data_IF_466363482512
#
_entry.id   IF_466363482512
#
_cell.length_a   1.000
_cell.length_b   1.000
_cell.length_c   1.000
_cell.angle_alpha   90.00
_cell.angle_beta   90.00
_cell.angle_gamma   90.00
#
_symmetry.space_group_name_H-M   'P 1'
#
loop_
_entity.id
_entity.type
_entity.pdbx_description
1 polymer ?
#
# COMPACT_ATOMS: atom_id res chain seq x y z
N UNK A 1 -0.11 9.91 22.18
CA UNK A 1 -1.10 10.72 21.79
C UNK A 1 -1.96 9.26 21.99
N UNK A 2 -1.58 8.05 21.33
CA UNK A 2 -2.50 7.07 20.84
C UNK A 2 -2.49 6.15 21.44
N UNK A 3 -1.62 6.19 22.75
CA UNK A 3 -1.95 5.30 24.10
C UNK A 3 -3.12 5.92 24.62
N UNK A 4 -3.22 7.04 25.01
CA UNK A 4 -3.57 8.17 26.14
C UNK A 4 -5.32 8.10 24.87
N UNK A 5 -5.64 7.86 23.78
CA UNK A 5 -6.93 7.72 23.16
C UNK A 5 -7.17 6.78 21.98
N UNK A 6 -7.09 5.56 22.57
CA UNK A 6 -7.02 4.38 21.69
C UNK A 6 -8.46 4.50 21.40
N UNK A 7 -8.67 4.00 19.64
CA UNK A 7 -9.97 3.46 19.26
C UNK A 7 -10.52 2.85 19.59
N UNK A 8 -10.13 1.72 20.38
CA UNK A 8 -10.69 0.51 20.64
C UNK A 8 -9.45 -0.34 21.97
N UNK A 9 -9.85 -1.28 22.58
CA UNK A 9 -9.12 -2.00 23.37
C UNK A 9 -7.82 -2.59 23.10
N UNK A 10 -8.19 -2.92 21.90
CA UNK A 10 -7.21 -3.96 21.17
C UNK A 10 -5.81 -2.88 20.45
N UNK A 11 -6.29 -1.80 20.23
CA UNK A 11 -5.68 -1.15 19.43
C UNK A 11 -4.19 -0.21 20.57
N UNK A 12 -5.25 -0.21 21.50
CA UNK A 12 -4.10 0.38 22.90
C UNK A 12 -3.18 -0.99 23.50
N UNK A 13 -3.75 -2.21 23.24
CA UNK A 13 -3.19 -3.44 23.82
C UNK A 13 -2.06 -3.49 22.92
N UNK A 14 -2.45 -3.36 21.09
CA UNK A 14 -1.54 -3.39 19.89
C UNK A 14 -0.22 -1.94 20.42
N UNK A 15 -0.42 -0.90 20.31
CA UNK A 15 0.31 0.52 21.15
C UNK A 15 1.28 -0.26 21.70
N UNK A 16 0.86 -0.84 23.15
CA UNK A 16 1.71 -1.30 24.36
C UNK A 16 2.32 -2.06 24.18
N UNK A 17 2.20 -2.94 23.02
CA UNK A 17 3.32 -4.10 22.61
C UNK A 17 4.21 -3.62 21.96
N UNK A 18 3.74 -2.94 20.66
CA UNK A 18 4.78 -2.01 20.51
C UNK A 18 5.65 -1.21 21.13
N UNK A 19 5.41 -0.15 22.03
CA UNK A 19 6.11 0.29 22.63
C UNK A 19 6.94 -0.11 23.90
N UNK A 20 6.72 -1.13 24.38
CA UNK A 20 7.26 -1.90 25.05
C UNK A 20 8.56 -3.43 23.91
N UNK A 21 8.07 -3.22 22.97
CA UNK A 21 9.02 -4.26 22.21
C UNK A 21 10.24 -3.16 21.42
N UNK A 22 9.78 -2.07 21.37
CA UNK A 22 10.82 -1.17 21.11
C UNK A 22 11.77 -0.76 22.17
N UNK A 23 11.53 -0.84 23.57
CA UNK A 23 12.11 -0.49 24.48
C UNK A 23 12.87 -1.62 25.24
N UNK A 24 12.20 -2.77 24.63
CA UNK A 24 13.40 -4.07 24.79
C UNK A 24 14.31 -4.23 23.48
N UNK A 25 14.14 -4.11 22.87
CA UNK A 25 14.50 -4.99 21.75
C UNK A 25 15.29 -4.27 20.70
N UNK A 26 14.62 -2.57 20.72
CA UNK A 26 15.07 -1.46 20.27
C UNK A 26 14.90 -1.48 18.33
N UNK A 27 15.67 -0.47 17.51
CA UNK A 27 15.41 -0.55 16.36
C UNK A 27 16.38 -1.12 15.82
N UNK A 28 17.61 -2.04 16.18
CA UNK A 28 17.66 -3.10 15.38
C UNK A 28 17.07 -4.25 15.43
N UNK A 29 16.38 -4.71 16.14
CA UNK A 29 14.99 -5.63 15.73
C UNK A 29 14.05 -5.64 14.91
N UNK A 30 13.74 -3.92 15.32
CA UNK A 30 12.92 -3.48 13.87
C UNK A 30 13.07 -3.23 12.73
N UNK A 31 14.58 -2.85 12.19
CA UNK A 31 15.13 -3.18 11.06
C UNK A 31 15.36 -4.33 9.99
N UNK A 32 15.49 -5.42 11.28
CA UNK A 32 15.74 -6.82 10.72
C UNK A 32 14.38 -6.92 9.99
N UNK A 33 13.28 -7.07 11.37
CA UNK A 33 11.81 -7.32 10.75
C UNK A 33 11.91 -6.80 9.37
N UNK A 34 11.35 -5.64 9.74
CA UNK A 34 11.53 -4.69 7.96
C UNK A 34 11.96 -5.91 6.71
N UNK A 35 13.23 -5.52 7.21
CA UNK A 35 13.83 -6.83 6.04
C UNK A 35 13.68 -7.59 5.58
N UNK A 36 12.87 -9.07 6.62
CA UNK A 36 12.46 -9.98 6.82
C UNK A 36 11.22 -9.71 5.96
N UNK A 37 10.24 -8.88 5.80
CA UNK A 37 9.05 -8.85 5.66
C UNK A 37 8.60 -8.28 4.52
N UNK A 38 9.90 -7.15 3.89
CA UNK A 38 9.84 -5.98 2.83
C UNK A 38 10.57 -6.57 2.10
N UNK A 39 11.76 -6.87 2.45
CA UNK A 39 13.06 -6.73 1.32
C UNK A 39 13.21 -8.18 1.05
N UNK A 40 13.33 -9.31 1.76
CA UNK A 40 13.98 -10.52 1.94
C UNK A 40 13.53 -11.54 0.65
N UNK A 41 13.94 -12.09 -0.43
CA UNK A 41 13.24 -13.39 -1.09
C UNK A 41 13.37 -14.55 -0.47
N UNK A 42 13.64 -14.76 0.86
CA UNK A 42 14.06 -15.83 1.92
C UNK A 42 12.42 -16.32 2.51
N UNK A 43 11.78 -15.10 2.56
CA UNK A 43 11.00 -15.17 3.66
C UNK A 43 9.51 -15.18 2.54
N UNK A 44 7.86 -15.13 3.00
CA UNK A 44 6.89 -14.86 2.52
C UNK A 44 6.65 -12.73 1.98
N UNK A 45 7.78 -12.86 0.98
CA UNK A 45 7.91 -10.47 0.36
C UNK A 45 6.36 -10.08 0.93
N UNK A 46 5.89 -8.99 1.47
CA UNK A 46 4.88 -8.33 1.18
C UNK A 46 5.16 -7.47 0.49
N UNK A 47 4.20 -7.17 -0.70
CA UNK A 47 4.27 -5.99 -1.80
C UNK A 47 3.94 -4.84 -1.13
N UNK A 48 4.67 -3.66 -1.85
CA UNK A 48 4.23 -2.29 -0.83
C UNK A 48 3.39 -1.25 -1.54
N UNK A 49 3.39 -2.12 -3.08
CA UNK A 49 2.59 -1.35 -4.34
C UNK A 49 1.02 -2.07 -4.51
N UNK A 50 0.14 -0.45 -4.15
CA UNK A 50 -1.28 -0.63 -4.75
C UNK A 50 -1.71 -1.19 -5.74
N UNK A 51 -1.04 -1.36 -6.96
CA UNK A 51 -0.79 -1.48 -8.26
C UNK A 51 -0.96 -3.39 -7.94
N UNK A 52 -0.14 -3.68 -7.23
CA UNK A 52 0.14 -5.39 -7.41
C UNK A 52 -0.91 -5.81 -6.23
N UNK A 53 -1.73 -5.62 -5.49
CA UNK A 53 -3.25 -6.03 -5.12
C UNK A 53 -4.26 -5.85 -5.80
N UNK A 54 -4.20 -5.18 -6.91
CA UNK A 54 -5.04 -4.99 -7.96
C UNK A 54 -4.70 -5.66 -9.29
N UNK A 55 -3.31 -5.47 -9.83
CA UNK A 55 -3.24 -6.75 -11.00
C UNK A 55 -1.55 -8.13 -10.95
N UNK A 56 -1.19 -7.79 -9.77
CA UNK A 56 -0.51 -8.92 -9.28
C UNK A 56 0.88 -8.77 -9.79
N UNK A 57 0.88 -7.23 -9.97
CA UNK A 57 2.37 -6.74 -10.74
C UNK A 57 3.13 -5.14 -10.25
N UNK A 58 3.32 -4.96 -10.57
CA UNK A 58 4.12 -3.29 -9.92
C UNK A 58 3.73 -2.88 -11.15
N UNK A 59 3.59 -1.12 -11.18
CA UNK A 59 3.44 -0.45 -11.81
C UNK A 59 2.11 -0.57 -13.04
N UNK A 60 0.85 -0.64 -12.08
CA UNK A 60 -0.24 -0.72 -12.55
C UNK A 60 -1.41 0.13 -13.05
N UNK A 61 -2.24 -0.27 -12.99
CA UNK A 61 -3.28 1.15 -13.25
C UNK A 61 -3.30 1.98 -11.93
N UNK A 62 -3.43 1.77 -10.69
CA UNK A 62 -3.41 1.99 -9.43
C UNK A 62 -2.29 2.89 -9.20
N UNK A 63 -0.61 2.91 -10.05
CA UNK A 63 0.38 3.79 -10.13
C UNK A 63 -0.11 5.23 -11.29
N UNK A 64 -1.08 4.46 -12.53
CA UNK A 64 -1.64 5.77 -12.97
C UNK A 64 -2.43 6.25 -12.62
N UNK A 65 -3.32 6.48 -11.23
CA UNK A 65 -4.17 6.84 -10.90
C UNK A 65 -3.65 7.74 -9.60
N UNK A 66 -2.65 7.38 -8.86
CA UNK A 66 -1.89 7.61 -8.08
C UNK A 66 -0.86 9.15 -8.52
N UNK A 67 -0.39 8.63 -9.22
CA UNK A 67 0.04 9.60 -10.22
C UNK A 67 -0.20 10.92 -10.54
N UNK A 68 -1.74 10.74 -11.17
CA UNK A 68 -2.69 11.40 -11.74
C UNK A 68 -3.25 12.48 -10.41
N UNK A 69 -3.63 11.76 -9.43
CA UNK A 69 -4.26 12.76 -8.36
C UNK A 69 -2.77 13.28 -8.22
N UNK A 70 -1.73 13.29 -8.04
CA UNK A 70 -0.90 14.25 -7.21
C UNK A 70 -0.23 15.20 -8.16
N UNK A 71 -0.75 15.00 -9.57
CA UNK A 71 -0.15 15.75 -10.81
C UNK A 71 -1.25 17.23 -10.39
N UNK A 72 -2.71 16.76 -10.10
CA UNK A 72 -4.07 16.92 -9.86
C UNK A 72 -3.73 18.65 -8.62
N UNK A 73 -2.67 18.12 -7.92
CA UNK A 73 -2.45 18.61 -6.38
C UNK A 73 -1.75 19.48 -6.41
N UNK A 74 -1.22 20.45 -5.65
CA UNK A 74 -0.37 21.64 -5.43
C UNK A 74 1.08 21.03 -5.23
N UNK A 75 0.99 19.66 -4.41
CA UNK A 75 1.98 18.87 -4.18
C UNK A 75 3.20 18.48 -5.29
N UNK A 76 4.28 18.04 -5.21
CA UNK A 76 5.00 17.38 -6.51
C UNK A 76 6.04 16.82 -5.71
N UNK A 77 6.31 15.24 -5.97
CA UNK A 77 7.08 14.45 -5.65
C UNK A 77 8.42 15.27 -6.05
N UNK A 78 9.12 15.02 -4.49
CA UNK A 78 10.59 15.14 -4.62
C UNK A 78 11.68 13.76 -5.02
N UNK A 79 11.72 14.13 -6.19
CA UNK A 79 12.97 12.65 -6.66
C UNK A 79 13.89 12.67 -6.53
N UNK A 80 14.36 13.28 -6.21
CA UNK A 80 15.90 13.57 -5.64
C UNK A 80 15.78 12.41 -4.25
N UNK A 81 15.31 12.78 -3.70
CA UNK A 81 14.97 12.33 -2.02
C UNK A 81 13.60 11.20 -2.06
N UNK A 82 12.95 10.88 -2.90
CA UNK A 82 11.81 10.00 -2.62
C UNK A 82 11.61 9.36 -4.06
N UNK A 83 12.62 8.09 -4.06
CA UNK A 83 12.30 7.22 -5.19
C UNK A 83 11.13 6.19 -5.39
N UNK A 84 10.28 6.16 -4.27
CA UNK A 84 8.45 5.54 -4.02
C UNK A 84 8.04 5.57 -5.45
N UNK A 85 7.69 4.64 -5.67
CA UNK A 85 6.21 4.42 -6.74
C UNK A 85 5.58 5.27 -6.04
N UNK A 86 4.51 5.96 -7.23
CA UNK A 86 3.37 7.06 -6.53
C UNK A 86 2.17 6.08 -5.98
N UNK A 87 1.96 5.01 -6.23
CA UNK A 87 1.14 3.65 -5.82
C UNK A 87 1.72 2.95 -4.42
N UNK A 88 2.77 3.40 -4.25
CA UNK A 88 3.33 2.70 -2.47
C UNK A 88 2.82 3.19 -1.42
N UNK A 89 2.24 2.39 -1.28
CA UNK A 89 0.86 2.39 0.39
C UNK A 89 1.74 3.68 1.15
N UNK A 90 3.29 3.43 1.70
CA UNK A 90 3.69 4.94 2.65
C UNK A 90 3.74 5.79 1.84
N UNK A 91 3.92 6.06 0.38
CA UNK A 91 3.70 7.29 -0.54
C UNK A 91 2.68 7.78 -0.70
N UNK A 92 1.44 6.77 -0.64
CA UNK A 92 -0.28 7.24 -0.80
C UNK A 92 -0.46 7.59 0.79
N UNK A 93 -0.08 7.07 2.21
CA UNK A 93 -0.68 7.73 3.23
C UNK A 93 0.75 9.02 3.71
N UNK A 94 1.54 8.89 2.93
CA UNK A 94 2.14 10.58 3.00
C UNK A 94 1.51 11.47 2.18
N UNK A 95 1.00 11.15 1.24
CA UNK A 95 0.49 12.15 0.44
C UNK A 95 -0.60 12.47 0.50
N UNK A 96 -2.17 11.69 1.52
CA UNK A 96 -2.81 11.61 1.88
C UNK A 96 -2.59 12.99 3.38
N UNK A 97 -1.53 12.37 3.98
CA UNK A 97 -1.62 13.16 4.91
C UNK A 97 -1.44 14.67 4.60
N UNK A 98 -0.65 15.12 3.70
CA UNK A 98 -0.13 16.38 3.37
C UNK A 98 -1.39 17.30 2.75
N UNK A 99 -2.33 16.00 1.79
CA UNK A 99 -3.51 16.85 1.67
C UNK A 99 -4.47 16.88 2.56
N UNK A 100 -4.26 16.43 3.76
CA UNK A 100 -5.34 16.70 4.96
C UNK A 100 -5.00 18.04 5.59
N UNK A 101 -3.59 18.31 5.84
CA UNK A 101 -3.03 19.24 6.44
C UNK A 101 -3.44 20.81 5.13
N UNK A 102 -3.52 20.40 4.56
CA UNK A 102 -3.41 21.68 3.18
C UNK A 102 -5.03 21.71 3.51
N UNK A 103 -5.91 20.98 3.70
CA UNK A 103 -7.30 21.08 4.16
C UNK A 103 -7.89 21.55 5.11
N UNK A 104 -7.21 21.08 6.17
CA UNK A 104 -7.20 22.08 7.35
C UNK A 104 -7.05 23.74 7.89
N UNK A 105 -5.92 23.58 6.25
CA UNK A 105 -5.67 25.59 6.28
C UNK A 105 -6.41 26.18 5.38
N UNK A 106 -7.89 25.07 5.17
CA UNK A 106 -8.41 25.67 4.21
C UNK A 106 -8.89 25.39 2.61
N UNK A 107 -8.05 24.74 2.44
CA UNK A 107 -7.68 24.25 0.67
C UNK A 107 -8.84 22.79 0.57
N UNK A 108 -9.73 23.54 0.40
CA UNK A 108 -10.82 22.55 -0.24
C UNK A 108 -10.66 21.62 -1.13
N UNK A 109 -10.19 21.89 -1.85
CA UNK A 109 -9.54 20.89 -3.33
C UNK A 109 -8.77 19.86 -2.80
N UNK A 110 -7.87 20.16 -1.93
CA UNK A 110 -6.70 19.32 -1.33
C UNK A 110 -7.76 18.16 -0.21
N UNK A 111 -9.25 18.36 0.71
CA UNK A 111 -9.33 17.10 0.98
C UNK A 111 -10.86 16.67 0.18
N UNK A 112 -10.81 17.21 -1.02
CA UNK A 112 -11.53 16.41 -2.09
C UNK A 112 -10.40 15.47 -2.91
N UNK A 113 -9.16 15.68 -3.10
CA UNK A 113 -8.29 14.60 -3.33
C UNK A 113 -7.67 13.50 -2.42
N UNK A 114 -7.61 14.11 -1.56
CA UNK A 114 -7.49 13.49 -0.19
C UNK A 114 -8.55 12.36 0.45
N UNK A 115 -9.97 12.58 0.34
CA UNK A 115 -11.00 11.53 -0.44
C UNK A 115 -10.78 10.69 -1.62
N UNK A 116 -10.20 10.83 -3.09
CA UNK A 116 -10.11 10.33 -4.39
C UNK A 116 -8.91 9.21 -3.73
N UNK A 117 -8.14 9.58 -3.27
CA UNK A 117 -6.98 9.06 -3.07
C UNK A 117 -6.61 7.62 -1.59
N UNK A 118 -7.67 7.98 -0.86
CA UNK A 118 -8.49 7.07 -0.25
C UNK A 118 -9.26 5.69 -0.59
N UNK A 119 -10.44 6.57 -1.49
CA UNK A 119 -11.69 5.92 -2.35
C UNK A 119 -10.98 4.90 -3.17
N UNK A 120 -10.22 5.75 -4.01
CA UNK A 120 -9.60 4.94 -5.39
C UNK A 120 -8.31 4.21 -5.84
N UNK A 121 -7.66 4.09 -4.73
CA UNK A 121 -6.41 3.56 -4.60
C UNK A 121 -6.24 2.70 -3.36
N UNK A 122 -6.25 3.56 -1.64
CA UNK A 122 -6.04 2.89 -0.99
C UNK A 122 -7.32 1.60 -0.16
N UNK A 123 -8.10 2.04 -0.74
CA UNK A 123 -8.97 1.45 0.29
C UNK A 123 -9.58 -0.19 -0.83
N UNK A 124 -9.01 0.04 -2.31
CA UNK A 124 -8.89 -1.15 -2.58
C UNK A 124 -7.74 -2.30 -2.50
N UNK A 125 -7.09 -2.09 -1.77
CA UNK A 125 -5.83 -2.69 -1.55
C UNK A 125 -5.44 -3.10 -0.33
N UNK A 126 -6.01 -1.95 0.91
CA UNK A 126 -5.61 -2.20 2.57
C UNK A 126 -5.97 -3.27 2.87
N UNK A 127 -6.77 -4.19 2.66
CA UNK A 127 -7.22 -5.00 3.69
C UNK A 127 -6.42 -5.97 3.47
N UNK A 128 -6.27 -6.40 2.05
CA UNK A 128 -5.15 -7.55 1.86
C UNK A 128 -3.90 -7.23 2.49
N UNK A 129 -3.47 -6.31 2.03
CA UNK A 129 -2.24 -5.62 2.73
C UNK A 129 -2.17 -5.82 3.93
N UNK A 130 -3.27 -5.52 4.70
CA UNK A 130 -2.99 -5.28 6.17
C UNK A 130 -3.17 -6.97 6.75
N UNK A 131 -4.16 -7.81 6.40
CA UNK A 131 -4.13 -9.24 6.42
C UNK A 131 -2.58 -9.94 6.63
N UNK A 132 -1.97 -10.01 4.73
CA UNK A 132 -0.67 -10.13 4.69
C UNK A 132 0.19 -9.79 5.94
N UNK A 133 0.64 -8.68 6.53
CA UNK A 133 0.77 -8.27 7.41
C UNK A 133 0.65 -8.89 9.01
N UNK A 134 -0.80 -9.26 9.47
CA UNK A 134 -1.23 -9.70 10.34
C UNK A 134 -0.81 -11.15 10.20
N UNK A 135 -0.98 -11.88 9.17
CA UNK A 135 -0.49 -13.37 8.99
C UNK A 135 0.92 -13.80 9.13
N UNK A 136 1.93 -12.77 8.69
CA UNK A 136 3.15 -13.07 8.26
C UNK A 136 3.93 -13.91 9.58
N UNK A 137 4.68 -14.78 9.45
CA UNK A 137 5.00 -15.31 10.65
C UNK A 137 6.29 -14.96 11.39
N UNK A 138 6.96 -13.95 10.99
CA UNK A 138 8.33 -13.42 11.13
C UNK A 138 7.58 -11.53 11.43
N UNK A 139 6.29 -11.34 11.95
CA UNK A 139 6.45 -10.04 12.50
C UNK A 139 6.01 -10.12 13.50
N UNK A 140 6.22 -9.14 14.56
CA UNK A 140 5.76 -8.71 16.02
C UNK A 140 5.55 -7.06 15.87
N UNK A 141 6.05 -6.40 15.50
CA UNK A 141 5.66 -4.90 15.15
C UNK A 141 4.68 -4.63 14.24
N UNK A 142 4.86 -5.02 13.03
CA UNK A 142 3.90 -5.32 11.96
C UNK A 142 2.91 -5.69 11.67
N UNK A 143 2.74 -6.80 12.56
CA UNK A 143 1.59 -7.52 13.21
C UNK A 143 0.81 -6.55 14.03
N UNK A 144 1.12 -5.89 14.54
CA UNK A 144 0.81 -5.20 15.67
C UNK A 144 0.31 -3.62 15.46
N UNK A 145 1.19 -3.21 14.45
CA UNK A 145 0.78 -2.31 13.18
C UNK A 145 0.03 -2.27 12.59
N UNK A 146 -0.70 -3.60 11.84
CA UNK A 146 -2.08 -4.50 11.18
C UNK A 146 -3.29 -3.99 12.05
N UNK A 147 -3.15 -4.30 13.37
CA UNK A 147 -4.35 -3.87 14.13
C UNK A 147 -4.55 -2.75 14.16
N UNK A 148 -3.91 -1.92 14.62
CA UNK A 148 -3.84 -0.22 14.68
C UNK A 148 -4.21 0.29 13.29
N UNK A 149 -3.69 -0.68 12.11
CA UNK A 149 -4.03 0.26 11.04
C UNK A 149 -5.60 -0.10 9.78
N UNK A 150 -5.90 -1.35 10.61
CA UNK A 150 -7.06 -1.69 10.47
C UNK A 150 -8.20 -1.08 10.95
N UNK A 151 -8.49 -0.90 12.72
CA UNK A 151 -9.01 0.37 13.37
C UNK A 151 -9.31 1.39 12.67
N UNK A 152 -8.13 2.02 11.93
CA UNK A 152 -7.73 3.05 11.20
C UNK A 152 -8.45 3.48 10.22
N UNK A 153 -8.17 2.28 9.66
CA UNK A 153 -9.27 2.08 8.05
C UNK A 153 -10.69 2.09 8.03
N UNK A 154 -10.80 1.39 9.19
CA UNK A 154 -12.84 1.33 9.60
C UNK A 154 -12.85 2.83 9.93
N UNK A 155 -12.17 3.00 11.02
CA UNK A 155 -12.84 4.94 11.04
C UNK A 155 -12.36 5.77 9.90
N UNK A 156 -12.13 5.51 9.35
CA UNK A 156 -11.79 6.19 7.71
C UNK A 156 -12.64 6.02 6.80
N UNK A 157 -13.06 5.09 6.46
CA UNK A 157 -14.10 4.70 5.82
C UNK A 157 -15.56 5.06 6.31
N UNK A 158 -15.65 5.46 7.65
CA UNK A 158 -17.06 5.60 8.21
C UNK A 158 -16.74 7.26 7.98
N UNK A 159 -15.55 7.99 8.31
CA UNK A 159 -15.60 9.16 7.80
C UNK A 159 -15.61 9.58 6.89
N UNK A 160 -15.26 9.20 5.83
CA UNK A 160 -15.22 9.50 4.47
C UNK A 160 -16.58 9.07 3.48
N UNK A 161 -17.28 8.03 4.52
CA UNK A 161 -18.69 7.48 3.79
C UNK A 161 -18.40 6.67 2.77
N UNK A 162 -17.05 5.85 2.54
CA UNK A 162 -16.24 5.11 1.66
C UNK A 162 -16.75 3.64 1.97
N UNK A 163 -17.31 2.74 1.19
CA UNK A 163 -17.33 1.28 1.77
C UNK A 163 -16.42 0.16 1.48
N UNK A 164 -16.49 -0.73 2.22
CA UNK A 164 -14.98 -1.62 1.83
C UNK A 164 -15.25 -1.63 0.12
N UNK A 165 -14.02 -2.28 -0.24
CA UNK A 165 -13.58 -2.56 -1.47
C UNK A 165 -14.12 -3.92 -1.47
N UNK A 166 -15.32 -4.33 -2.60
CA UNK A 166 -15.60 -5.42 -2.84
C UNK A 166 -14.97 -6.51 -4.02
N UNK A 167 -13.94 -7.30 -3.26
CA UNK A 167 -13.05 -7.91 -4.27
C UNK A 167 -13.40 -9.06 -4.42
N UNK A 168 -13.36 -9.36 -5.53
CA UNK A 168 -12.98 -10.68 -6.66
C UNK A 168 -11.99 -11.31 -6.04
N UNK A 169 -11.70 -12.67 -5.49
CA UNK A 169 -10.63 -13.51 -4.64
C UNK A 169 -9.38 -12.94 -5.47
N UNK A 170 -8.50 -13.00 -4.94
CA UNK A 170 -7.27 -12.36 -5.29
C UNK A 170 -6.52 -13.48 -6.65
N UNK A 171 -6.81 -15.16 -6.08
CA UNK A 171 -6.52 -16.16 -6.87
C UNK A 171 -6.97 -15.71 -8.57
N UNK A 172 -8.18 -15.56 -8.65
CA UNK A 172 -8.74 -15.21 -10.06
C UNK A 172 -8.31 -13.98 -10.94
N UNK A 173 -7.72 -13.03 -9.84
CA UNK A 173 -6.94 -11.65 -10.76
C UNK A 173 -5.53 -11.95 -11.14
N UNK A 174 -4.62 -12.94 -10.44
CA UNK A 174 -3.64 -13.30 -10.56
C UNK A 174 -3.66 -14.48 -11.92
N UNK A 175 -4.63 -15.39 -12.39
CA UNK A 175 -4.84 -15.89 -13.16
C UNK A 175 -5.29 -15.26 -14.34
N UNK A 176 -6.07 -14.36 -14.18
CA UNK A 176 -6.44 -13.82 -15.10
C UNK A 176 -5.41 -12.35 -15.79
N UNK A 177 -4.38 -11.97 -15.54
CA UNK A 177 -2.90 -11.16 -14.99
C UNK A 177 -2.25 -12.19 -16.14
N UNK A 178 -1.74 -13.27 -15.28
CA UNK A 178 -1.01 -14.23 -16.00
C UNK A 178 -1.39 -14.81 -17.43
N UNK A 179 -3.21 -14.89 -17.32
CA UNK A 179 -3.56 -15.12 -19.11
C UNK A 179 -3.54 -14.08 -20.03
N UNK A 180 -3.74 -13.15 -19.29
CA UNK A 180 -3.03 -11.70 -20.33
C UNK A 180 -1.98 -11.69 -20.88
N UNK A 181 -1.19 -11.65 -19.76
CA UNK A 181 0.72 -11.13 -20.50
C UNK A 181 1.07 -13.11 -21.06
N UNK A 182 0.17 -14.35 -21.27
CA UNK A 182 0.43 -14.78 -22.43
C UNK A 182 0.07 -14.63 -23.65
N UNK A 183 0.66 -13.62 -24.28
CA UNK A 183 0.66 -13.74 -26.02
C UNK A 183 1.55 -14.86 -26.34
N UNK A 184 1.29 -15.73 -27.06
CA UNK A 184 2.12 -17.12 -27.42
C UNK A 184 4.08 -16.54 -27.90
N UNK A 185 4.69 -17.59 -27.40
CA UNK A 185 5.50 -17.03 -27.40
C UNK A 185 6.03 -17.23 -28.88
N UNK A 186 5.12 -18.22 -30.00
CA UNK A 186 5.18 -18.07 -30.80
C UNK A 186 5.18 -17.12 -32.21
N UNK A 187 4.45 -16.06 -31.80
CA UNK A 187 4.53 -14.80 -32.94
C UNK A 187 5.90 -13.84 -32.03
N UNK A 188 6.73 -13.71 -31.10
CA UNK A 188 7.73 -13.38 -30.91
C UNK A 188 8.98 -14.08 -31.68
N UNK A 189 8.91 -15.43 -31.96
CA UNK A 189 10.20 -15.65 -32.42
C UNK A 189 9.73 -15.49 -33.80
N UNK A 190 8.58 -15.68 -34.98
CA UNK A 190 8.80 -15.17 -36.27
C UNK A 190 9.01 -13.98 -36.31
N UNK A 191 8.80 -13.02 -35.73
CA UNK A 191 9.27 -12.04 -36.28
C UNK A 191 10.97 -11.35 -36.31
N UNK A 192 11.74 -12.15 -35.39
CA UNK A 192 12.97 -12.00 -35.24
C UNK A 192 13.73 -12.80 -36.09
N UNK A 193 12.85 -14.28 -36.32
CA UNK A 193 13.24 -14.87 -38.16
C UNK A 193 13.50 -14.13 -39.50
N UNK A 194 12.37 -13.62 -39.49
CA UNK A 194 12.69 -12.69 -40.52
C UNK A 194 12.90 -11.23 -40.74
N UNK A 195 13.87 -10.71 -40.23
CA UNK A 195 14.72 -9.69 -39.83
C UNK A 195 16.13 -10.34 -39.56
N UNK A 196 16.51 -11.31 -40.26
CA UNK A 196 17.80 -11.97 -39.96
C UNK A 196 18.13 -12.92 -41.39
N UNK A 197 16.95 -12.66 -42.16
CA UNK A 197 17.22 -12.73 -43.92
C UNK A 197 17.50 -11.79 -44.83
N UNK A 198 17.64 -10.71 -44.49
CA UNK A 198 18.36 -9.72 -45.36
C UNK A 198 19.70 -9.13 -44.74
#
# INVERSE_FOLDING_TARGET
IFSANPLDESTLEAFLSIKNHLKTEGFTALKQEYDDVFVSPESSFIPLSASYYDEGRDDGQKRVKAAGLVLRSKFRKNKPICNDSEDQILFLFRFMNKLIQAGVEGDVESLTLSREVFADVINDCIDEFIDHLFEHEQTFFYKNTAIILRAFIDFERLYLNVAPSQKVESAERVSAAIQRDRKPLTQRVRRNLDEIVL
#
